data_IF_985494714150
#
_entry.id   IF_985494714150
#
_cell.length_a   1.000
_cell.length_b   1.000
_cell.length_c   1.000
_cell.angle_alpha   90.00
_cell.angle_beta   90.00
_cell.angle_gamma   90.00
#
_symmetry.space_group_name_H-M   'P 1'
#
loop_
_entity.id
_entity.type
_entity.pdbx_description
1 polymer ?
#
# COMPACT_ATOMS: atom_id res chain seq x y z
N UNK A 1 -17.34 -6.73 8.00
CA UNK A 1 -17.08 -7.55 6.82
C UNK A 1 -16.41 -8.69 7.49
N UNK A 2 -17.32 -9.96 7.48
CA UNK A 2 -16.31 -11.08 8.62
C UNK A 2 -14.62 -10.73 8.17
N UNK A 3 -14.21 -11.89 9.07
CA UNK A 3 -13.16 -12.06 9.49
C UNK A 3 -12.36 -12.77 8.11
N UNK A 4 -11.39 -12.57 7.30
CA UNK A 4 -10.68 -13.69 5.99
C UNK A 4 -11.85 -13.56 4.96
N UNK A 5 -12.69 -12.62 4.48
CA UNK A 5 -13.54 -12.83 3.89
C UNK A 5 -13.02 -12.06 2.44
N UNK A 6 -13.10 -12.16 1.24
CA UNK A 6 -12.94 -11.21 0.10
C UNK A 6 -14.55 -11.03 -0.78
N UNK A 7 -14.43 -9.25 -0.65
CA UNK A 7 -15.56 -8.77 -1.07
C UNK A 7 -15.43 -7.94 -2.32
N UNK A 8 -16.06 -8.38 -3.72
CA UNK A 8 -15.80 -7.77 -4.96
C UNK A 8 -16.77 -6.30 -5.14
N UNK A 9 -16.62 -5.35 -5.58
CA UNK A 9 -17.40 -4.50 -5.95
C UNK A 9 -17.12 -4.45 -7.14
N UNK A 10 -18.18 -4.59 -8.19
CA UNK A 10 -18.46 -5.03 -9.95
C UNK A 10 -19.18 -3.73 -9.98
N UNK A 11 -19.40 -2.83 -11.29
CA UNK A 11 -20.08 -1.76 -11.92
C UNK A 11 -19.41 -1.29 -12.97
N UNK A 12 -20.41 -0.16 -13.93
CA UNK A 12 -19.27 0.40 -15.17
C UNK A 12 -18.22 1.16 -14.62
N UNK A 13 -17.39 1.49 -16.00
CA UNK A 13 -16.40 2.47 -15.72
C UNK A 13 -17.40 3.79 -14.73
N UNK A 14 -16.60 4.54 -13.89
CA UNK A 14 -17.38 5.83 -13.52
C UNK A 14 -18.53 5.80 -12.94
N UNK A 15 -18.78 4.27 -12.49
CA UNK A 15 -20.04 3.86 -11.31
C UNK A 15 -19.16 4.50 -9.79
N UNK A 16 -18.34 4.72 -9.72
CA UNK A 16 -18.26 5.57 -8.46
C UNK A 16 -16.97 4.26 -7.51
N UNK A 17 -16.91 3.07 -7.98
CA UNK A 17 -16.00 2.23 -7.21
C UNK A 17 -14.68 2.59 -6.60
N UNK A 18 -13.99 3.12 -7.80
CA UNK A 18 -12.71 3.66 -7.14
C UNK A 18 -12.95 4.95 -5.92
N UNK A 19 -13.54 5.59 -5.81
CA UNK A 19 -14.42 7.15 -5.05
C UNK A 19 -14.85 6.20 -4.03
N UNK A 20 -15.82 5.26 -4.04
CA UNK A 20 -15.91 4.51 -2.68
C UNK A 20 -14.74 3.97 -1.66
N UNK A 21 -13.76 3.34 -2.18
CA UNK A 21 -12.18 2.83 -1.56
C UNK A 21 -11.51 4.02 -1.12
N UNK A 22 -11.39 5.41 -2.20
CA UNK A 22 -10.41 5.96 -1.65
C UNK A 22 -10.86 6.63 -0.43
N UNK A 23 -12.53 7.02 -0.55
CA UNK A 23 -13.12 7.54 0.77
C UNK A 23 -12.70 6.87 2.22
N UNK A 24 -12.95 5.24 2.11
CA UNK A 24 -12.72 4.72 3.11
C UNK A 24 -11.01 4.77 3.52
N UNK A 25 -10.56 4.97 2.54
CA UNK A 25 -8.80 5.22 2.63
C UNK A 25 -8.47 6.60 3.38
N UNK A 26 -9.70 7.98 3.11
CA UNK A 26 -9.48 9.32 3.21
C UNK A 26 -7.94 9.16 2.55
N UNK A 27 -8.33 8.97 0.97
CA UNK A 27 -7.70 9.71 0.02
C UNK A 27 -8.76 10.15 -0.74
N UNK A 28 -9.36 10.84 -1.05
CA UNK A 28 -10.09 11.57 -1.67
C UNK A 28 -9.29 12.55 -2.44
N UNK A 29 -9.33 12.93 -3.16
CA UNK A 29 -8.96 14.35 -3.86
C UNK A 29 -9.58 15.65 -3.49
N UNK A 30 -8.96 16.95 -3.44
CA UNK A 30 -9.64 18.06 -2.88
C UNK A 30 -10.81 18.54 -3.03
N UNK A 31 -11.19 18.26 -4.11
CA UNK A 31 -12.65 18.62 -4.44
C UNK A 31 -13.73 17.60 -4.12
N UNK A 32 -13.49 16.25 -3.77
CA UNK A 32 -13.98 14.82 -2.71
C UNK A 32 -14.51 15.40 -1.45
N UNK A 33 -15.81 14.85 -1.56
CA UNK A 33 -16.26 14.94 0.32
C UNK A 33 -16.75 13.47 0.35
N UNK A 34 -16.69 12.63 1.60
CA UNK A 34 -17.29 11.83 1.93
C UNK A 34 -18.12 12.24 3.20
N UNK A 35 -19.41 10.94 3.48
CA UNK A 35 -20.25 11.77 4.63
C UNK A 35 -20.71 10.17 5.47
N UNK A 36 -21.04 9.50 5.94
CA UNK A 36 -21.43 8.68 6.69
C UNK A 36 -21.00 8.29 7.90
N UNK A 37 -20.89 6.69 7.63
CA UNK A 37 -19.62 6.32 8.96
C UNK A 37 -19.02 4.60 8.38
N UNK A 38 -18.07 5.14 8.83
CA UNK A 38 -16.77 3.97 8.06
C UNK A 38 -16.18 2.88 9.42
N UNK A 39 -16.36 1.89 9.96
CA UNK A 39 -16.02 1.62 11.59
C UNK A 39 -14.92 0.24 10.94
N UNK A 40 -13.66 0.53 11.40
CA UNK A 40 -13.03 -0.61 10.99
C UNK A 40 -12.57 -1.07 12.60
N UNK A 41 -12.11 -2.05 12.83
CA UNK A 41 -12.26 -2.50 14.56
C UNK A 41 -12.40 -1.75 15.27
N UNK A 42 -13.78 -1.86 15.58
CA UNK A 42 -15.21 -0.51 16.45
C UNK A 42 -14.31 0.82 16.53
N UNK A 43 -13.43 1.11 15.85
CA UNK A 43 -13.05 2.69 15.68
C UNK A 43 -13.65 2.97 14.49
N UNK A 44 -14.58 4.17 14.55
CA UNK A 44 -15.13 5.14 13.05
C UNK A 44 -13.58 5.87 12.92
N UNK A 45 -13.38 5.95 11.51
CA UNK A 45 -12.21 6.31 10.53
C UNK A 45 -12.73 7.12 9.67
N UNK A 46 -14.19 7.42 8.99
CA UNK A 46 -14.42 8.89 8.47
C UNK A 46 -14.10 10.05 8.89
N UNK A 47 -13.62 11.29 8.38
CA UNK A 47 -13.54 12.01 8.87
C UNK A 47 -12.02 12.22 9.96
N UNK A 48 -11.52 10.86 10.18
CA UNK A 48 -9.94 11.27 11.24
C UNK A 48 -8.65 12.11 10.45
N UNK A 49 -7.96 13.09 11.53
CA UNK A 49 -7.42 13.46 10.62
C UNK A 49 -6.01 12.38 10.17
N UNK A 50 -5.05 12.99 9.32
CA UNK A 50 -4.03 12.17 8.50
C UNK A 50 -3.57 11.40 9.22
N UNK A 51 -2.88 11.84 10.53
CA UNK A 51 -1.86 11.66 11.50
C UNK A 51 -2.76 10.26 12.21
N UNK A 52 -3.98 10.07 12.57
CA UNK A 52 -5.09 8.84 13.19
C UNK A 52 -4.93 7.92 12.07
N UNK A 53 -5.19 8.44 10.92
CA UNK A 53 -5.39 7.46 9.76
C UNK A 53 -3.81 7.16 9.61
N UNK A 54 -2.75 7.65 10.01
CA UNK A 54 -1.53 6.72 9.49
C UNK A 54 -1.03 6.18 10.51
N UNK A 55 -1.51 5.90 11.74
CA UNK A 55 -1.51 4.76 12.93
C UNK A 55 -2.06 3.64 12.17
N UNK A 56 -3.28 3.54 11.36
CA UNK A 56 -4.08 2.31 10.89
C UNK A 56 -3.33 2.09 9.60
N UNK A 57 -3.23 3.20 8.22
CA UNK A 57 -2.47 3.03 7.45
C UNK A 57 -1.40 2.28 7.09
N UNK A 58 -0.78 1.42 6.45
CA UNK A 58 0.24 0.46 6.11
C UNK A 58 0.26 -0.43 7.51
N UNK A 59 0.27 -0.23 8.51
CA UNK A 59 -0.27 -1.37 9.76
C UNK A 59 -1.07 -2.69 9.96
N UNK A 60 -2.48 -2.20 9.47
CA UNK A 60 -3.54 -2.43 9.38
C UNK A 60 -4.08 -2.12 8.45
N UNK A 61 -4.12 -1.28 7.64
CA UNK A 61 -5.02 -1.22 6.20
C UNK A 61 -3.76 -1.01 5.10
N UNK A 62 -3.55 -2.18 4.26
CA UNK A 62 -2.78 -1.62 3.03
C UNK A 62 -3.61 -0.98 1.82
N UNK A 63 -3.74 -1.09 0.79
CA UNK A 63 -3.82 -0.16 -0.48
C UNK A 63 -2.80 -0.70 -1.70
N UNK A 64 -3.66 -1.42 -2.39
CA UNK A 64 -2.99 -1.76 -3.83
C UNK A 64 -3.38 -1.14 -4.94
N UNK A 65 -2.25 0.18 -5.81
CA UNK A 65 -3.37 1.26 -6.70
C UNK A 65 -3.49 0.39 -7.59
N UNK A 66 -4.44 0.97 -8.94
CA UNK A 66 -4.62 0.29 -10.16
C UNK A 66 -3.69 0.25 -11.14
N UNK A 67 -2.61 1.23 -11.04
CA UNK A 67 -1.57 1.28 -12.39
C UNK A 67 -0.10 0.76 -10.95
N UNK A 68 0.43 -0.18 -11.25
CA UNK A 68 1.06 -0.40 -10.94
C UNK A 68 2.76 0.42 -11.26
N UNK A 69 2.59 0.55 -12.68
CA UNK A 69 4.09 1.26 -13.70
C UNK A 69 4.03 3.24 -12.78
N UNK A 70 2.68 3.25 -12.59
CA UNK A 70 2.89 4.31 -11.80
C UNK A 70 3.87 4.65 -10.62
N UNK A 71 3.53 3.23 -9.83
CA UNK A 71 3.17 3.69 -8.17
C UNK A 71 4.93 3.29 -8.10
N UNK A 72 5.93 2.98 -8.52
CA UNK A 72 7.26 2.97 -8.09
C UNK A 72 7.93 3.80 -8.79
N UNK A 73 8.90 4.54 -7.87
CA UNK A 73 9.92 5.79 -8.70
C UNK A 73 10.94 4.85 -9.01
N UNK A 74 11.04 5.78 -10.38
CA UNK A 74 12.46 4.59 -11.27
C UNK A 74 13.38 5.39 -10.77
N UNK A 75 13.77 6.57 -10.01
CA UNK A 75 15.16 7.28 -9.70
C UNK A 75 15.47 6.87 -8.10
N UNK A 76 14.35 5.51 -7.83
CA UNK A 76 14.68 5.41 -6.25
C UNK A 76 14.76 4.18 -6.15
N UNK A 77 15.73 3.00 -5.64
CA UNK A 77 15.78 2.03 -5.42
C UNK A 77 14.44 1.11 -4.63
N UNK A 78 14.05 0.17 -4.98
CA UNK A 78 13.05 -0.42 -4.77
C UNK A 78 13.78 -1.18 -3.38
N UNK A 79 14.59 -1.13 -2.53
CA UNK A 79 14.79 -1.34 -1.12
C UNK A 79 14.28 -0.17 -0.36
N UNK A 80 14.73 0.93 -0.88
CA UNK A 80 14.85 3.03 -0.34
C UNK A 80 13.32 3.17 -0.86
N UNK A 81 12.30 2.79 -1.56
CA UNK A 81 11.26 3.13 -1.22
C UNK A 81 10.30 2.41 -0.72
N UNK A 82 10.38 0.78 -0.44
CA UNK A 82 10.13 0.43 0.74
C UNK A 82 10.33 0.71 2.32
N UNK A 83 11.58 0.63 2.57
CA UNK A 83 12.42 1.27 3.95
C UNK A 83 11.57 2.65 4.46
N UNK A 84 11.36 3.11 3.09
CA UNK A 84 10.98 4.59 3.48
C UNK A 84 9.43 4.32 4.13
N UNK A 85 8.70 3.29 3.61
CA UNK A 85 7.50 3.36 3.60
C UNK A 85 7.35 2.55 5.07
N UNK A 86 8.01 1.85 5.82
CA UNK A 86 8.69 0.94 6.86
C UNK A 86 9.22 1.50 8.04
N UNK A 87 10.08 3.28 7.41
CA UNK A 87 10.30 4.04 8.63
C UNK A 87 9.35 4.97 9.12
N UNK A 88 8.48 5.28 8.23
CA UNK A 88 6.93 5.84 8.62
C UNK A 88 6.37 5.09 9.33
N UNK A 89 6.05 3.98 9.25
CA UNK A 89 4.71 3.23 10.12
C UNK A 89 5.62 2.45 10.99
N UNK A 90 6.73 2.22 11.54
CA UNK A 90 7.31 1.05 12.46
C UNK A 90 8.22 1.85 13.66
N UNK A 91 8.91 1.56 13.89
CA UNK A 91 9.93 1.93 14.79
C UNK A 91 11.67 0.60 14.77
N UNK A 92 11.18 0.32 13.39
CA UNK A 92 12.56 -1.15 12.99
C UNK A 92 13.66 -0.11 12.63
N UNK A 93 15.43 -0.60 13.45
CA UNK A 93 15.73 0.10 12.91
C UNK A 93 16.62 -0.22 11.44
N UNK A 94 17.47 0.37 10.88
CA UNK A 94 18.16 0.13 9.94
C UNK A 94 18.52 -0.77 8.87
N UNK A 95 18.87 -1.85 10.28
CA UNK A 95 19.22 -3.19 9.94
C UNK A 95 18.05 -4.19 9.78
N UNK A 96 17.16 -4.00 10.47
CA UNK A 96 15.72 -4.55 11.01
C UNK A 96 14.84 -4.30 9.09
N UNK A 97 14.71 -2.86 9.25
CA UNK A 97 14.07 -2.61 8.09
C UNK A 97 14.53 -3.52 6.60
N UNK A 98 15.92 -3.42 6.69
CA UNK A 98 16.54 -4.07 5.52
C UNK A 98 16.17 -5.38 5.34
N UNK A 99 16.18 -6.10 6.89
CA UNK A 99 15.73 -7.19 6.57
C UNK A 99 14.46 -7.93 6.33
N UNK A 100 13.63 -6.89 7.04
CA UNK A 100 12.01 -6.57 6.75
C UNK A 100 11.62 -6.83 4.87
N UNK A 101 12.33 -5.36 4.54
CA UNK A 101 12.24 -5.60 3.11
C UNK A 101 12.60 -6.78 2.58
N UNK A 102 13.22 -7.61 2.90
CA UNK A 102 14.15 -8.43 1.89
C UNK A 102 12.69 -9.64 2.44
N UNK A 103 12.70 -9.80 3.18
CA UNK A 103 11.40 -11.23 3.33
C UNK A 103 10.24 -10.76 3.03
N UNK A 104 9.55 -9.85 3.00
CA UNK A 104 8.75 -8.93 1.91
C UNK A 104 8.57 -8.97 0.59
N UNK A 105 10.18 -8.66 0.10
CA UNK A 105 9.85 -9.47 -1.60
C UNK A 105 10.08 -11.12 -1.73
N UNK A 106 10.59 -11.50 -0.17
CA UNK A 106 10.94 -13.09 -1.08
C UNK A 106 9.06 -13.72 -0.84
N UNK A 107 8.60 -12.98 -0.02
CA UNK A 107 6.97 -13.75 0.39
C UNK A 107 5.86 -13.44 -1.03
N UNK A 108 6.33 -12.64 -1.56
CA UNK A 108 6.05 -12.18 -3.10
C UNK A 108 6.72 -12.83 -4.23
N UNK A 109 7.90 -13.30 -3.61
CA UNK A 109 8.60 -14.27 -4.87
C UNK A 109 9.35 -13.92 -5.99
N UNK A 110 9.92 -12.58 -5.18
CA UNK A 110 10.92 -11.93 -5.75
C UNK A 110 12.28 -12.81 -6.20
N UNK A 111 12.98 -13.09 -7.72
CA UNK A 111 13.94 -13.60 -7.41
C UNK A 111 15.24 -12.88 -7.44
N UNK A 112 15.94 -13.75 -6.27
CA UNK A 112 17.16 -12.77 -5.80
C UNK A 112 16.81 -11.64 -5.04
N UNK A 113 15.93 -11.56 -3.43
CA UNK A 113 15.49 -10.86 -2.82
C UNK A 113 16.41 -9.56 -2.40
N UNK A 114 17.62 -10.37 -1.70
CA UNK A 114 18.68 -9.52 -1.41
C UNK A 114 19.20 -8.69 -2.50
N UNK A 115 19.51 -9.52 -4.03
CA UNK A 115 19.92 -8.37 -4.93
C UNK A 115 18.75 -7.79 -5.34
N UNK A 116 17.87 -7.75 -5.86
CA UNK A 116 16.49 -7.06 -6.20
C UNK A 116 16.44 -5.61 -5.03
N UNK A 117 16.60 -5.95 -4.30
CA UNK A 117 16.37 -5.01 -2.94
C UNK A 117 17.21 -3.32 -3.42
N UNK A 118 18.51 -3.84 -4.17
CA UNK A 118 19.24 -2.82 -4.71
C UNK A 118 18.80 -2.20 -6.23
N UNK A 119 18.24 -2.99 -6.50
CA UNK A 119 17.32 -3.05 -7.98
C UNK A 119 16.82 -1.94 -8.07
N UNK A 120 16.44 -1.21 -9.25
CA UNK A 120 15.46 -0.28 -9.98
C UNK A 120 14.34 -0.87 -10.51
N UNK A 121 12.95 -0.28 -10.20
CA UNK A 121 12.15 -0.72 -11.20
C UNK A 121 12.29 -0.45 -12.56
N UNK A 122 12.70 -0.06 -13.57
CA UNK A 122 13.27 0.17 -14.36
C UNK A 122 13.50 -1.84 -14.92
N UNK A 123 14.74 -1.80 -14.03
CA UNK A 123 15.42 -3.53 -14.07
C UNK A 123 14.28 -4.37 -13.89
N UNK A 124 13.03 -4.11 -13.49
CA UNK A 124 11.92 -5.74 -13.03
C UNK A 124 11.09 -5.63 -14.15
N UNK A 125 10.34 -6.74 -14.64
CA UNK A 125 9.11 -6.84 -15.35
C UNK A 125 8.38 -6.63 -14.82
N UNK A 126 7.13 -6.32 -15.52
CA UNK A 126 5.96 -6.01 -15.55
C UNK A 126 5.74 -6.43 -14.01
N UNK A 127 5.24 -7.87 -14.21
CA UNK A 127 4.72 -9.09 -13.26
C UNK A 127 5.83 -8.88 -11.99
N UNK A 128 6.94 -8.31 -11.91
CA UNK A 128 8.20 -8.42 -10.56
C UNK A 128 7.53 -7.16 -10.49
N UNK A 129 7.42 -5.83 -10.82
CA UNK A 129 6.81 -4.71 -10.54
C UNK A 129 5.20 -4.65 -9.78
N UNK A 130 5.07 -5.54 -10.16
CA UNK A 130 3.07 -5.10 -9.70
C UNK A 130 3.82 -6.50 -8.00
N UNK A 131 4.05 -7.38 -8.19
CA UNK A 131 4.36 -8.11 -6.85
C UNK A 131 5.57 -7.16 -5.60
N UNK A 132 6.00 -6.43 -6.45
CA UNK A 132 6.72 -5.01 -4.93
C UNK A 132 5.61 -4.01 -4.97
N UNK A 133 4.92 -4.01 -5.17
CA UNK A 133 4.06 -3.07 -5.42
C UNK A 133 2.73 -4.16 -4.20
N UNK A 134 2.66 -5.10 -4.13
CA UNK A 134 2.03 -5.66 -3.27
C UNK A 134 2.48 -5.96 -1.90
N UNK A 135 3.79 -6.13 -2.01
CA UNK A 135 4.63 -6.60 -1.11
C UNK A 135 4.61 -5.45 0.24
N UNK A 136 4.83 -3.91 -1.06
CA UNK A 136 5.25 -2.54 -0.31
C UNK A 136 4.07 -1.68 0.49
#
# INVERSE_FOLDING_TARGET
MEHNQSLGIVGESGSGKSQTVLSIMGLLESNGKATGSVVFDNKEILGLDKKELNKIRGKKIGMVFQDPMSSLNPYISIGAQMSGVLFNHTNLNRAETKEACIEMLDAVKIPNPQQRFDSYSFELSGGMRQRVMIAS
#
